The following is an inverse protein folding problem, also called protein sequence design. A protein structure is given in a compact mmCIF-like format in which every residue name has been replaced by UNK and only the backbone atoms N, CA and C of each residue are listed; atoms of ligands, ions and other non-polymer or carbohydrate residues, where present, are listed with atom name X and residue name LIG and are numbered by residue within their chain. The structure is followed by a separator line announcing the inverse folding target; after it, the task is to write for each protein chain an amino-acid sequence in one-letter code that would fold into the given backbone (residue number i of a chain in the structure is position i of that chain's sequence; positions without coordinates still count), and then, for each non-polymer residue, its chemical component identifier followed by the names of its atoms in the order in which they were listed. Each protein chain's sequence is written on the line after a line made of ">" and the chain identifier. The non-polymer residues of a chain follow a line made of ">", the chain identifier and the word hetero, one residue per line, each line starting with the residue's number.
data_IF_448112728699
#
_entry.id   IF_448112728699
#
_cell.length_a   1.000
_cell.length_b   1.000
_cell.length_c   1.000
_cell.angle_alpha   90.00
_cell.angle_beta   90.00
_cell.angle_gamma   90.00
#
_symmetry.space_group_name_H-M   'P 1'
#
loop_
_entity.id
_entity.type
_entity.pdbx_description
1 polymer ?
#
# COMPACT_ATOMS: atom_id res chain seq x y z
N UNK A 1 -44.34 -24.63 -0.62
CA UNK A 1 -44.25 -23.51 0.22
C UNK A 1 -42.86 -22.89 -0.33
N UNK A 2 -42.99 -21.53 -0.72
CA UNK A 2 -41.75 -20.22 -0.99
C UNK A 2 -41.00 -20.58 0.15
N UNK A 3 -39.56 -20.99 0.53
CA UNK A 3 -38.08 -19.72 -0.16
C UNK A 3 -37.73 -19.55 1.49
N UNK A 4 -36.70 -18.63 1.84
CA UNK A 4 -35.99 -17.82 0.75
C UNK A 4 -34.38 -18.06 1.44
N UNK A 5 -33.40 -17.76 0.44
CA UNK A 5 -32.32 -17.43 0.49
C UNK A 5 -31.05 -17.06 1.44
N UNK A 6 -29.74 -17.50 1.32
CA UNK A 6 -28.95 -16.46 0.74
C UNK A 6 -27.01 -17.20 0.26
N UNK A 7 -26.42 -17.02 -0.32
CA UNK A 7 -25.16 -17.10 -0.70
C UNK A 7 -24.70 -16.24 0.65
N UNK A 8 -23.68 -17.35 1.79
CA UNK A 8 -22.81 -16.30 2.93
C UNK A 8 -21.77 -16.18 1.87
N UNK A 9 -21.33 -14.84 1.52
CA UNK A 9 -20.35 -14.62 1.27
C UNK A 9 -19.55 -14.66 1.98
N UNK A 10 -18.13 -15.12 1.43
CA UNK A 10 -16.97 -15.50 2.15
C UNK A 10 -16.33 -14.17 2.56
N UNK A 11 -15.53 -13.72 3.75
CA UNK A 11 -15.19 -12.74 3.89
C UNK A 11 -13.16 -12.84 3.85
N UNK A 12 -12.71 -11.97 3.13
CA UNK A 12 -11.47 -12.76 2.91
C UNK A 12 -10.62 -12.08 4.02
N UNK A 13 -9.97 -12.63 4.29
CA UNK A 13 -8.65 -12.24 5.25
C UNK A 13 -7.69 -11.11 4.33
N UNK A 14 -6.54 -10.46 5.34
CA UNK A 14 -5.82 -9.12 4.42
C UNK A 14 -4.80 -10.41 3.71
N UNK A 15 -4.24 -11.44 4.40
CA UNK A 15 -3.43 -12.38 3.78
C UNK A 15 -3.59 -12.57 2.16
N UNK A 16 -5.04 -12.69 1.56
CA UNK A 16 -5.76 -12.54 0.39
C UNK A 16 -5.37 -11.70 -0.47
N UNK A 17 -5.56 -10.09 0.29
CA UNK A 17 -5.61 -8.93 -0.70
C UNK A 17 -3.70 -9.02 -1.08
N UNK A 18 -3.02 -9.27 0.19
CA UNK A 18 -2.22 -9.03 0.02
C UNK A 18 -1.21 -10.09 -1.09
N UNK A 19 -1.59 -11.00 -1.45
CA UNK A 19 -1.12 -12.14 -2.33
C UNK A 19 -1.39 -11.43 -3.68
N UNK A 20 -2.64 -11.04 -3.99
CA UNK A 20 -3.12 -10.35 -4.51
C UNK A 20 -2.12 -9.10 -5.27
N UNK A 21 -1.60 -7.87 -4.18
CA UNK A 21 -1.46 -6.60 -4.15
C UNK A 21 0.24 -7.65 -5.15
N UNK A 22 0.65 -8.37 -4.45
CA UNK A 22 2.10 -8.50 -4.60
C UNK A 22 2.20 -10.05 -5.89
N UNK A 23 1.36 -10.10 -6.61
CA UNK A 23 0.95 -11.10 -7.11
C UNK A 23 2.02 -11.83 -8.08
N UNK A 24 3.14 -10.50 -8.21
CA UNK A 24 4.43 -10.52 -8.98
C UNK A 24 5.32 -11.28 -8.10
N UNK A 25 5.27 -10.76 -7.24
CA UNK A 25 6.45 -11.73 -6.41
C UNK A 25 5.80 -11.91 -4.98
N UNK A 26 5.79 -13.00 -4.52
CA UNK A 26 5.01 -13.43 -3.68
C UNK A 26 5.46 -13.79 -2.35
N UNK A 27 7.49 -13.68 -2.34
CA UNK A 27 7.76 -14.13 -1.78
C UNK A 27 8.45 -12.73 -0.77
N UNK A 28 8.21 -11.32 -0.95
CA UNK A 28 8.64 -10.52 -0.42
C UNK A 28 6.97 -10.31 0.80
N UNK A 29 6.57 -11.08 0.49
CA UNK A 29 5.16 -11.06 1.68
C UNK A 29 5.72 -11.85 2.90
N UNK A 30 6.16 -12.67 3.17
CA UNK A 30 6.95 -13.08 4.32
C UNK A 30 8.43 -12.20 4.99
N UNK A 31 7.98 -11.81 5.98
CA UNK A 31 8.92 -11.16 6.63
C UNK A 31 10.12 -12.05 6.90
N UNK A 32 10.66 -13.20 6.56
CA UNK A 32 11.84 -13.56 6.93
C UNK A 32 12.12 -14.54 5.56
N UNK A 33 12.10 -13.47 4.20
CA UNK A 33 12.19 -13.75 2.94
C UNK A 33 12.60 -12.48 2.83
N UNK A 34 12.24 -10.87 2.94
CA UNK A 34 12.53 -9.46 2.87
C UNK A 34 14.07 -9.41 2.67
N UNK A 35 14.44 -10.00 3.38
CA UNK A 35 16.14 -9.83 3.77
C UNK A 35 17.15 -10.77 2.75
N UNK A 36 16.27 -11.35 1.81
CA UNK A 36 17.28 -11.76 0.59
C UNK A 36 16.90 -10.65 -0.40
N UNK A 37 16.67 -9.47 -0.01
CA UNK A 37 16.39 -8.83 -1.34
C UNK A 37 16.72 -7.41 -0.80
N UNK A 38 17.32 -6.42 -1.34
CA UNK A 38 17.83 -4.71 -1.28
C UNK A 38 16.83 -3.73 -0.91
N UNK A 39 17.24 -3.04 -0.67
CA UNK A 39 15.96 -2.07 -0.54
C UNK A 39 15.48 -1.56 -1.74
N UNK A 40 16.08 -1.27 -2.72
CA UNK A 40 15.71 -1.25 -4.45
C UNK A 40 15.14 -2.43 -4.84
N UNK A 41 15.16 -3.23 -4.43
CA UNK A 41 14.30 -4.49 -4.97
C UNK A 41 12.80 -4.79 -4.18
N UNK A 42 13.04 -4.39 -2.89
CA UNK A 42 11.86 -4.11 -1.91
C UNK A 42 11.21 -2.99 -2.52
N UNK A 43 11.83 -1.50 -2.47
CA UNK A 43 11.41 -0.75 -2.98
C UNK A 43 10.24 -0.89 -3.92
N UNK A 44 10.82 -1.67 -5.17
CA UNK A 44 10.40 -1.90 -6.50
C UNK A 44 9.14 -2.59 -6.46
N UNK A 45 8.99 -3.82 -5.39
CA UNK A 45 7.98 -4.66 -5.65
C UNK A 45 6.88 -4.27 -4.23
N UNK A 46 7.58 -3.29 -3.40
CA UNK A 46 6.55 -2.70 -2.29
C UNK A 46 5.54 -1.67 -2.97
N UNK A 47 6.18 -0.45 -3.78
CA UNK A 47 5.34 0.12 -5.04
C UNK A 47 4.57 -0.06 -6.09
N UNK A 48 4.92 -1.07 -6.17
CA UNK A 48 3.80 -1.65 -7.64
C UNK A 48 2.62 -2.65 -6.48
N UNK A 49 2.84 -3.03 -5.19
CA UNK A 49 1.89 -3.36 -4.10
C UNK A 49 0.89 -2.38 -3.84
N UNK A 50 1.63 -1.23 -3.40
CA UNK A 50 0.91 0.12 -3.01
C UNK A 50 0.14 0.66 -4.38
N UNK A 51 0.64 0.92 -4.96
CA UNK A 51 -0.39 1.28 -6.17
C UNK A 51 -1.85 0.11 -6.92
N UNK A 52 -1.30 -1.60 -6.74
CA UNK A 52 -1.96 -2.05 -6.67
C UNK A 52 -3.51 -2.04 -5.53
N UNK A 53 -2.73 -1.81 -4.43
CA UNK A 53 -4.14 -2.05 -3.31
C UNK A 53 -4.62 -0.09 -3.11
N UNK A 54 -4.18 0.85 -3.56
CA UNK A 54 -4.67 1.75 -3.83
C UNK A 54 -5.79 1.93 -5.02
N UNK A 55 -5.21 1.30 -5.77
CA UNK A 55 -6.65 1.22 -7.13
C UNK A 55 -7.72 0.54 -6.40
N UNK A 56 -7.53 -0.86 -5.90
CA UNK A 56 -8.01 -1.65 -5.22
C UNK A 56 -9.57 -0.62 -4.30
N UNK A 57 -8.78 -0.41 -3.48
CA UNK A 57 -9.78 0.72 -2.34
C UNK A 57 -10.26 1.70 -3.77
N UNK A 58 -9.64 2.62 -4.03
CA UNK A 58 -10.54 3.65 -5.16
C UNK A 58 -11.70 3.01 -6.18
N UNK A 59 -11.80 2.03 -6.39
CA UNK A 59 -12.65 1.40 -7.45
C UNK A 59 -13.76 0.61 -6.58
N UNK A 60 -13.44 0.28 -5.31
CA UNK A 60 -14.19 -0.49 -4.58
C UNK A 60 -15.83 0.32 -4.42
N UNK A 61 -16.81 -0.46 -4.13
CA UNK A 61 -18.06 0.00 -4.62
C UNK A 61 -18.53 0.55 -3.27
N UNK A 62 -18.46 0.34 -2.54
CA UNK A 62 -19.00 0.98 -1.13
C UNK A 62 -20.08 0.48 -0.74
N UNK A 63 -21.23 -0.17 -1.50
CA UNK A 63 -22.27 -0.31 -1.39
C UNK A 63 -22.39 -1.12 0.51
N UNK A 64 -23.38 -1.26 1.18
CA UNK A 64 -23.40 -1.21 2.46
C UNK A 64 -23.67 -2.81 2.71
N UNK A 65 -23.67 -3.26 1.51
CA UNK A 65 -24.00 -4.46 1.51
C UNK A 65 -23.06 -5.64 2.75
N UNK A 66 -22.91 -6.25 3.31
CA UNK A 66 -22.02 -7.65 4.28
C UNK A 66 -21.08 -8.40 3.74
N UNK A 67 -21.11 -8.59 2.60
CA UNK A 67 -20.10 -9.37 1.78
C UNK A 67 -18.84 -8.80 1.71
N UNK A 68 -19.35 -7.44 1.09
CA UNK A 68 -18.66 -6.59 0.42
C UNK A 68 -17.61 -5.62 1.69
N UNK A 69 -18.23 -5.38 3.20
CA UNK A 69 -17.81 -4.91 4.17
C UNK A 69 -16.89 -5.65 4.50
N UNK A 70 -16.99 -7.11 5.11
CA UNK A 70 -15.83 -7.58 4.97
C UNK A 70 -14.55 -7.62 4.42
N UNK A 71 -14.71 -7.37 2.67
CA UNK A 71 -13.67 -7.40 2.06
C UNK A 71 -12.62 -6.02 1.53
N UNK A 72 -13.91 -5.58 2.35
CA UNK A 72 -13.49 -3.68 2.06
C UNK A 72 -12.30 -3.32 3.55
N UNK A 73 -12.75 -4.24 4.79
CA UNK A 73 -11.76 -4.37 5.37
C UNK A 73 -10.43 -4.96 5.64
N UNK A 74 -10.39 -6.16 5.05
CA UNK A 74 -9.43 -6.92 4.25
C UNK A 74 -8.14 -6.45 3.32
N UNK A 75 -8.95 -5.44 2.58
CA UNK A 75 -8.46 -4.50 2.03
C UNK A 75 -7.63 -3.52 2.41
N UNK A 76 -8.48 -2.80 3.41
CA UNK A 76 -7.73 -1.98 3.73
C UNK A 76 -6.30 -2.28 4.91
N UNK A 77 -6.54 -2.83 5.73
CA UNK A 77 -5.27 -3.72 6.05
C UNK A 77 -4.09 -4.05 5.14
N UNK A 78 -4.52 -4.82 4.08
CA UNK A 78 -3.88 -4.82 3.03
C UNK A 78 -2.70 -3.70 2.86
N UNK A 79 -3.55 -2.59 2.72
CA UNK A 79 -2.97 -1.44 2.53
C UNK A 79 -2.47 -1.05 3.27
N UNK A 80 -2.85 -0.47 4.79
CA UNK A 80 -1.78 0.06 5.93
C UNK A 80 -0.29 -0.67 5.62
N UNK A 81 -0.51 -2.07 5.35
CA UNK A 81 0.75 -2.99 5.31
C UNK A 81 1.62 -2.69 4.18
N UNK A 82 1.11 -2.43 2.61
CA UNK A 82 1.65 -2.32 1.73
C UNK A 82 2.42 -1.07 1.86
N UNK A 83 1.58 0.13 2.04
CA UNK A 83 2.14 1.24 2.76
C UNK A 83 2.97 1.44 3.68
N UNK A 84 2.72 0.59 5.05
CA UNK A 84 4.21 0.45 5.69
C UNK A 84 5.61 0.38 5.28
N UNK A 85 5.44 -0.81 4.13
CA UNK A 85 6.39 -1.69 3.49
C UNK A 85 7.00 -0.34 2.52
N UNK A 86 5.94 -0.13 1.98
CA UNK A 86 6.74 1.08 0.77
C UNK A 86 7.39 1.87 1.37
N UNK A 87 7.48 2.94 2.30
CA UNK A 87 7.29 4.04 3.05
C UNK A 87 8.80 3.20 3.58
N UNK A 88 9.28 2.42 4.41
CA UNK A 88 9.96 1.40 4.76
C UNK A 88 11.31 1.50 4.12
N UNK A 89 11.30 0.50 2.56
CA UNK A 89 11.89 0.00 1.92
C UNK A 89 12.57 1.21 1.08
N UNK A 90 11.61 2.20 0.54
CA UNK A 90 11.49 3.33 0.10
C UNK A 90 12.49 4.63 0.75
N UNK A 91 12.50 4.22 1.88
CA UNK A 91 13.69 5.47 2.62
C UNK A 91 14.84 4.66 3.00
N UNK A 92 14.79 3.20 2.71
CA UNK A 92 16.53 2.69 2.74
C UNK A 92 16.76 2.92 1.52
N UNK A 93 16.20 3.13 0.47
CA UNK A 93 16.92 4.10 -0.71
C UNK A 93 17.39 5.16 -0.75
N UNK A 94 18.79 5.25 -1.30
CA UNK A 94 19.88 6.20 -1.41
C UNK A 94 19.38 7.43 -2.90
N UNK A 95 18.58 7.86 -3.02
CA UNK A 95 18.33 8.13 -4.13
C UNK A 95 17.08 9.85 -3.96
N UNK A 96 17.64 10.68 -4.14
CA UNK A 96 16.55 12.28 -3.55
C UNK A 96 15.76 12.10 -3.74
N UNK A 97 14.87 11.79 -5.42
CA UNK A 97 13.70 11.46 -6.08
C UNK A 97 12.71 10.77 -5.48
N UNK A 98 13.50 9.95 -5.27
CA UNK A 98 12.65 8.73 -4.50
C UNK A 98 12.03 9.26 -2.97
N UNK A 99 13.27 9.62 -1.77
CA UNK A 99 12.92 10.30 -0.96
C UNK A 99 12.04 10.99 -0.75
N UNK A 100 11.84 12.47 -2.11
CA UNK A 100 11.00 13.16 -1.79
C UNK A 100 9.60 12.53 -2.08
N UNK A 101 9.38 11.73 -2.91
CA UNK A 101 8.14 10.97 -2.92
C UNK A 101 8.05 10.23 -2.05
N UNK A 102 8.78 9.77 -1.14
CA UNK A 102 8.74 9.34 0.07
C UNK A 102 8.03 10.23 1.08
N UNK A 103 8.86 11.54 1.59
CA UNK A 103 8.02 12.82 1.94
C UNK A 103 6.62 13.35 1.24
N UNK A 104 6.68 13.19 0.16
CA UNK A 104 5.31 13.63 -0.08
C UNK A 104 3.61 12.64 0.36
N UNK A 105 4.30 10.72 0.23
CA UNK A 105 3.49 10.07 0.47
C UNK A 105 2.92 10.43 2.14
N UNK A 106 4.01 10.88 3.32
CA UNK A 106 3.57 10.64 4.36
C UNK A 106 2.80 12.45 4.99
N UNK A 107 3.38 13.17 3.64
CA UNK A 107 2.73 15.06 3.68
C UNK A 107 1.12 14.10 3.17
N UNK A 108 0.92 13.76 2.19
CA UNK A 108 -0.53 13.44 1.91
C UNK A 108 -1.25 12.54 2.71
N UNK A 109 -0.90 11.74 3.45
CA UNK A 109 -1.10 10.55 4.61
C UNK A 109 -1.73 11.48 5.58
N UNK A 110 -1.45 12.30 6.05
CA UNK A 110 -1.01 13.19 7.10
C UNK A 110 -2.20 14.54 6.92
N UNK A 111 -2.38 14.69 5.75
CA UNK A 111 -3.98 15.32 5.44
C UNK A 111 -5.15 14.94 5.60
N UNK A 112 -5.20 13.72 5.56
CA UNK A 112 -6.07 12.77 6.40
C UNK A 112 -5.64 12.21 7.39
N UNK A 113 -5.61 12.53 8.27
CA UNK A 113 -5.28 12.12 9.64
C UNK A 113 -6.31 12.02 10.79
N UNK A 114 -7.39 12.97 10.40
CA UNK A 114 -8.67 13.19 11.56
C UNK A 114 -9.62 11.59 10.70
N UNK A 115 -9.85 11.60 9.09
CA UNK A 115 -10.41 10.62 8.84
C UNK A 115 -9.99 9.37 9.08
N UNK A 116 -8.64 9.15 9.04
CA UNK A 116 -8.24 8.04 9.01
C UNK A 116 -8.33 7.11 10.87
N UNK A 117 -8.62 8.32 11.28
CA UNK A 117 -8.40 7.83 13.10
C UNK A 117 -9.84 7.99 13.63
N UNK A 118 -10.98 8.26 12.69
CA UNK A 118 -12.10 7.77 12.82
C UNK A 118 -12.52 6.59 12.49
N UNK A 119 -12.03 6.00 11.71
CA UNK A 119 -12.12 4.48 11.04
C UNK A 119 -10.97 3.70 11.73
N UNK A 120 -10.00 4.18 12.93
CA UNK A 120 -9.04 3.40 13.52
C UNK A 120 -7.74 3.44 13.05
N UNK A 121 -7.17 4.32 12.17
CA UNK A 121 -5.68 4.20 11.66
C UNK A 121 -5.12 5.39 12.20
N UNK A 122 -4.53 4.81 13.19
CA UNK A 122 -3.69 6.32 13.63
C UNK A 122 -2.03 6.34 12.46
N UNK A 123 -1.83 7.14 12.72
CA UNK A 123 -0.48 8.12 11.83
C UNK A 123 0.48 8.25 12.33
N UNK A 124 1.74 7.24 13.08
CA UNK A 124 2.86 7.60 13.65
C UNK A 124 3.82 8.79 13.02
N UNK A 125 4.60 8.85 14.62
CA UNK A 125 5.73 10.37 13.52
C UNK A 125 6.63 9.87 13.00
N UNK A 126 7.11 8.82 12.00
CA UNK A 126 7.95 8.05 11.22
C UNK A 126 6.79 8.27 10.00
N UNK A 127 5.46 8.64 9.71
CA UNK A 127 4.43 8.24 9.24
C UNK A 127 3.54 7.16 8.70
N UNK A 128 4.46 6.30 9.43
CA UNK A 128 3.53 4.59 9.00
C UNK A 128 2.04 4.45 9.78
N UNK A 129 1.23 3.83 9.37
CA UNK A 129 -0.18 3.78 9.80
C UNK A 129 -0.10 2.58 10.42
N UNK A 130 -0.73 2.56 11.91
CA UNK A 130 -1.25 2.10 12.67
C UNK A 130 -2.89 1.45 12.75
N UNK A 131 -3.11 -0.10 12.95
CA UNK A 131 -4.86 -0.41 13.19
C UNK A 131 -5.24 -0.82 14.22
N UNK A 132 -5.87 0.14 14.87
CA UNK A 132 -6.87 -0.73 15.71
C UNK A 132 -8.15 -1.57 14.94
N UNK A 133 -8.23 -2.57 15.36
CA UNK A 133 -8.83 -3.69 14.67
C UNK A 133 -10.32 -3.75 15.01
N UNK A 134 -10.76 -3.50 16.33
CA UNK A 134 -11.71 -3.12 16.57
C UNK A 134 -12.59 -2.30 16.13
N UNK A 135 -11.88 -0.72 16.27
CA UNK A 135 -12.17 0.45 15.49
C UNK A 135 -12.38 0.44 14.17
N UNK A 136 -11.48 -0.28 13.56
CA UNK A 136 -11.68 -0.47 11.86
C UNK A 136 -13.22 -1.34 11.67
N UNK A 137 -13.27 -2.40 11.99
CA UNK A 137 -14.50 -3.36 11.88
C UNK A 137 -15.77 -2.66 12.50
N UNK A 138 -15.72 -1.79 13.35
CA UNK A 138 -16.93 -1.05 13.67
C UNK A 138 -16.99 0.32 12.70
N UNK A 139 -16.19 0.83 11.89
CA UNK A 139 -16.12 1.80 11.02
C UNK A 139 -17.31 1.96 10.42
N UNK A 140 -18.02 2.79 9.99
CA UNK A 140 -19.26 2.63 9.02
C UNK A 140 -18.66 2.35 7.41
N UNK A 141 -18.84 1.89 6.65
CA UNK A 141 -18.91 1.89 5.21
C UNK A 141 -18.38 3.14 4.41
N UNK A 142 -19.39 4.61 4.84
CA UNK A 142 -19.61 5.46 4.39
C UNK A 142 -17.84 6.11 5.10
N UNK A 143 -17.81 5.50 6.19
CA UNK A 143 -16.92 6.70 6.80
C UNK A 143 -14.96 6.10 6.20
N UNK A 144 -15.27 4.69 5.83
CA UNK A 144 -14.43 4.34 4.97
C UNK A 144 -13.98 4.97 3.82
N UNK A 145 -15.21 5.22 3.04
CA UNK A 145 -15.46 5.63 1.82
C UNK A 145 -14.98 7.11 1.53
N UNK A 146 -15.44 8.00 2.81
CA UNK A 146 -14.87 9.32 2.53
C UNK A 146 -12.98 9.16 2.77
N UNK A 147 -12.49 8.54 2.90
CA UNK A 147 -11.15 8.27 3.35
C UNK A 147 -10.22 7.39 2.15
N UNK A 148 -11.27 6.27 1.38
CA UNK A 148 -10.32 5.62 0.14
C UNK A 148 -11.03 5.83 -1.11
N UNK A 149 -12.45 6.44 -1.24
CA UNK A 149 -12.97 6.49 -2.43
C UNK A 149 -11.85 7.43 -3.57
N UNK A 150 -12.85 7.15 -4.76
CA UNK A 150 -11.79 8.44 -5.49
C UNK A 150 -11.59 9.60 -5.65
N UNK A 151 -12.65 10.26 -5.17
CA UNK A 151 -13.11 11.17 -4.92
C UNK A 151 -12.64 12.18 -3.94
N UNK A 152 -12.25 11.56 -3.14
CA UNK A 152 -10.95 12.40 -2.34
C UNK A 152 -9.89 12.77 -2.62
N UNK A 153 -9.21 12.21 -3.80
CA UNK A 153 -7.86 12.78 -4.09
C UNK A 153 -6.69 11.66 -3.32
N UNK A 154 -7.00 11.26 -2.09
CA UNK A 154 -5.64 10.60 -1.44
C UNK A 154 -5.04 9.32 -2.04
N UNK A 155 -5.94 8.26 -2.54
CA UNK A 155 -5.22 6.97 -3.31
C UNK A 155 -5.02 7.67 -4.66
N UNK A 156 -5.80 8.47 -5.22
CA UNK A 156 -4.82 9.15 -6.41
C UNK A 156 -3.12 9.67 -6.11
N UNK A 157 -3.52 10.38 -5.33
CA UNK A 157 -1.60 10.86 -4.99
C UNK A 157 -0.80 9.90 -4.53
N UNK A 158 -1.30 8.43 -3.56
CA UNK A 158 -0.68 7.30 -3.43
C UNK A 158 0.01 6.71 -4.69
N UNK A 159 -1.13 6.53 -5.33
CA UNK A 159 -0.71 5.75 -7.02
C UNK A 159 0.49 6.20 -7.76
N UNK A 160 -0.07 7.87 -7.87
CA UNK A 160 1.31 8.95 -8.39
C UNK A 160 2.42 8.56 -8.01
N UNK A 161 2.77 8.81 -6.54
CA UNK A 161 3.83 8.43 -5.39
C UNK A 161 4.40 7.04 -5.87
N UNK A 162 3.77 6.17 -5.76
CA UNK A 162 4.17 4.56 -6.10
C UNK A 162 4.75 4.51 -7.11
N UNK A 163 3.96 5.23 -7.98
CA UNK A 163 4.63 5.10 -9.51
C UNK A 163 6.04 5.74 -9.65
N UNK A 164 6.03 6.97 -9.17
CA UNK A 164 7.62 7.70 -8.96
C UNK A 164 8.57 7.03 -8.63
N UNK A 165 8.15 6.56 -7.46
CA UNK A 165 9.20 5.59 -6.65
C UNK A 165 9.68 4.49 -7.69
N UNK A 166 8.84 3.50 -8.00
CA UNK A 166 8.57 2.77 -8.68
C UNK A 166 9.37 2.76 -9.83
N UNK A 167 9.35 4.17 -10.53
CA UNK A 167 10.22 4.46 -11.86
C UNK A 167 11.63 4.81 -12.13
N UNK A 168 11.88 5.25 -10.57
CA UNK A 168 13.28 5.91 -10.16
C UNK A 168 14.13 4.47 -9.45
N UNK A 169 13.48 3.67 -9.06
CA UNK A 169 13.70 2.12 -8.56
C UNK A 169 14.17 1.61 -9.59
N UNK A 170 13.06 1.15 -11.01
CA UNK A 170 13.67 0.23 -11.82
C UNK A 170 14.49 0.94 -13.19
N UNK A 171 14.85 2.15 -12.54
CA UNK A 171 16.01 2.73 -13.12
C UNK A 171 17.39 2.78 -12.52
N UNK A 172 17.25 2.60 -11.75
CA UNK A 172 18.65 2.33 -10.60
C UNK A 172 19.04 0.43 -10.60
N UNK A 173 17.80 -0.45 -10.94
CA UNK A 173 17.69 -2.02 -11.19
C UNK A 173 18.23 -2.40 -12.33
N UNK A 174 18.08 -1.14 -12.98
CA UNK A 174 18.19 -1.78 -14.74
C UNK A 174 19.67 -1.40 -14.43
N UNK A 175 20.27 -0.32 -13.79
CA UNK A 175 21.75 0.78 -14.17
C UNK A 175 22.71 -0.01 -13.30
N UNK A 176 22.54 -1.22 -12.58
CA UNK A 176 23.08 -2.25 -11.83
C UNK A 176 23.09 -3.51 -12.45
N UNK A 177 21.76 -3.77 -12.86
CA UNK A 177 22.11 -5.38 -13.91
C UNK A 177 22.87 -5.08 -15.04
N UNK A 178 22.94 -3.64 -15.67
CA UNK A 178 23.42 -3.45 -17.24
C UNK A 178 25.27 -2.76 -16.96
N UNK A 179 25.46 -2.73 -15.69
CA UNK A 179 26.95 -1.93 -15.85
C UNK A 179 26.55 -0.70 -15.79
N UNK A 180 25.57 -0.01 -16.02
CA UNK A 180 25.75 1.21 -16.89
C UNK A 180 25.86 2.32 -15.66
N UNK A 181 25.29 1.91 -14.50
CA UNK A 181 26.17 3.01 -13.21
C UNK A 181 27.29 2.84 -12.36
N UNK A 182 28.76 1.13 -12.68
CA UNK A 182 29.75 1.48 -12.06
C UNK A 182 30.57 2.81 -11.98
N UNK A 183 30.65 3.36 -11.09
CA UNK A 183 31.78 4.10 -10.77
C UNK A 183 33.46 3.67 -11.60
N UNK A 184 33.79 4.03 -12.59
CA UNK A 184 35.06 3.76 -13.21
C UNK A 184 36.12 4.50 -12.15
N UNK A 185 36.44 4.10 -10.92
CA UNK A 185 37.34 4.64 -10.42
C UNK A 185 38.97 4.60 -10.98
N UNK A 186 39.31 5.88 -11.90
CA UNK A 186 40.57 5.77 -12.31
C UNK A 186 41.33 6.69 -11.33
N UNK A 187 41.75 5.46 -10.82
CA UNK A 187 43.36 6.40 -9.62
C UNK A 187 44.05 6.32 -10.63
N UNK A 188 44.35 7.83 -10.80
CA UNK A 188 46.04 8.26 -11.39
C UNK A 188 46.69 7.80 -10.70
#
# INVERSE_FOLDING_TARGET
>A
MSSNTSGIGTSLNSNFYLRKFYSRNRDVLKSSKRSDFTAEELSYEDTIALKNAAKALSSFSYDSNTTNGANLYGTVKAFVQVYNNALSSGSEVDDKKIERQIKNLKDLTSKHADDLEKIGLSIEKNGKITISENLLKSASVEDVKKVFDKDNGYMRSAISSAKKINNNTFSILYAQATGLGGKINITL
#
